data_IF_821468738029
#
_entry.id   IF_821468738029
#
_cell.length_a   1.000
_cell.length_b   1.000
_cell.length_c   1.000
_cell.angle_alpha   90.00
_cell.angle_beta   90.00
_cell.angle_gamma   90.00
#
_symmetry.space_group_name_H-M   'P 1'
#
loop_
_entity.id
_entity.type
_entity.pdbx_description
1 polymer ?
#
# COMPACT_ATOMS: atom_id res chain seq x y z
N UNK A 1 -4.29 -7.37 -9.54
CA UNK A 1 -3.23 -6.36 -10.41
C UNK A 1 -3.59 -6.79 -11.89
N UNK A 2 -4.52 -7.23 -12.66
CA UNK A 2 -4.81 -8.06 -13.91
C UNK A 2 -4.87 -7.06 -15.06
N UNK A 3 -5.38 -5.78 -14.81
CA UNK A 3 -5.75 -4.78 -15.51
C UNK A 3 -4.62 -3.54 -15.58
N UNK A 4 -4.05 -3.12 -14.11
CA UNK A 4 -3.18 -2.37 -14.07
C UNK A 4 -2.13 -2.37 -13.29
N UNK A 5 -1.05 -3.19 -13.95
CA UNK A 5 0.05 -3.96 -13.00
C UNK A 5 0.36 -2.81 -12.48
N UNK A 6 1.03 -1.66 -13.05
CA UNK A 6 1.53 -0.58 -12.55
C UNK A 6 0.98 0.57 -10.86
N UNK A 7 0.05 0.75 -11.09
CA UNK A 7 -0.66 1.33 -10.30
C UNK A 7 -1.03 1.17 -8.76
N UNK A 8 0.10 1.48 -7.44
CA UNK A 8 0.11 1.30 -6.64
C UNK A 8 -1.63 1.03 -6.01
N UNK A 9 -1.48 -0.15 -4.91
CA UNK A 9 -2.92 0.06 -4.53
C UNK A 9 -2.17 -0.25 -3.06
N UNK A 10 -2.86 0.60 -1.76
CA UNK A 10 -2.77 0.62 -0.48
C UNK A 10 -4.66 0.57 0.33
N UNK A 11 -4.30 -0.74 1.41
CA UNK A 11 -5.24 -1.42 1.68
C UNK A 11 -5.60 -0.77 3.09
N UNK A 12 -6.67 -0.03 3.41
CA UNK A 12 -6.88 0.54 4.72
C UNK A 12 -7.77 -0.70 5.46
N UNK A 13 -7.43 -1.32 6.40
CA UNK A 13 -8.13 -2.77 6.94
C UNK A 13 -8.75 -2.08 8.55
N UNK A 14 -9.76 -2.97 9.49
CA UNK A 14 -10.00 -2.75 10.13
C UNK A 14 -9.82 -4.27 11.18
N UNK A 15 -10.17 -3.61 13.02
CA UNK A 15 -9.66 -4.54 13.68
C UNK A 15 -10.46 -5.84 13.78
N UNK A 16 -11.24 -5.97 12.75
CA UNK A 16 -12.14 -7.32 11.87
C UNK A 16 -12.09 -8.03 11.27
N UNK A 17 -10.72 -7.47 10.36
CA UNK A 17 -10.66 -8.65 9.13
C UNK A 17 -9.07 -9.34 9.23
N UNK A 18 -8.96 -10.47 8.24
CA UNK A 18 -8.57 -11.34 8.48
C UNK A 18 -6.98 -11.06 7.31
N UNK A 19 -6.77 -10.07 7.31
CA UNK A 19 -5.70 -9.43 6.68
C UNK A 19 -4.82 -8.96 7.46
N UNK A 20 -3.25 -9.33 7.77
CA UNK A 20 -2.53 -8.17 8.33
C UNK A 20 -1.43 -8.25 7.23
N UNK A 21 -0.56 -7.57 7.89
CA UNK A 21 0.55 -6.67 7.08
C UNK A 21 1.23 -7.89 6.18
N UNK A 22 1.44 -8.53 6.84
CA UNK A 22 2.26 -10.07 6.08
C UNK A 22 1.73 -10.68 4.55
N UNK A 23 0.32 -10.64 4.99
CA UNK A 23 -0.56 -10.93 4.20
C UNK A 23 -0.94 -10.57 2.94
N UNK A 24 -1.10 -8.99 3.47
CA UNK A 24 -1.45 -7.85 2.57
C UNK A 24 -0.09 -7.77 1.35
N UNK A 25 1.32 -7.64 1.99
CA UNK A 25 2.35 -7.78 0.87
C UNK A 25 2.53 -8.82 0.62
N UNK A 26 2.14 -10.32 0.97
CA UNK A 26 2.63 -11.66 -0.35
C UNK A 26 1.41 -11.39 -1.45
N UNK A 27 -0.07 -10.36 -1.19
CA UNK A 27 -0.90 -10.54 -2.26
C UNK A 27 -0.21 -9.19 -3.53
N UNK A 28 0.88 -8.56 -3.18
CA UNK A 28 1.68 -7.40 -3.73
C UNK A 28 0.77 -5.98 -3.86
N UNK A 29 0.17 -6.21 -2.19
CA UNK A 29 -0.27 -4.73 -1.72
C UNK A 29 0.62 -3.92 -1.57
N UNK A 30 0.96 -2.78 -1.85
CA UNK A 30 2.18 -1.99 -2.17
C UNK A 30 2.13 -0.83 -0.56
N UNK A 31 0.94 -0.72 -0.16
CA UNK A 31 0.65 -0.21 1.27
C UNK A 31 -0.05 -0.56 2.44
N UNK A 32 -0.29 -0.44 3.32
CA UNK A 32 -1.45 -1.36 4.22
C UNK A 32 -1.46 -0.23 5.50
N UNK A 33 -2.45 0.01 6.27
CA UNK A 33 -2.55 0.84 7.46
C UNK A 33 -3.63 0.00 8.18
N UNK A 34 -3.85 0.46 9.59
CA UNK A 34 -4.73 -0.22 10.47
C UNK A 34 -5.84 1.16 10.57
N UNK A 35 -7.43 0.93 10.93
CA UNK A 35 -8.24 1.72 11.10
C UNK A 35 -8.16 1.87 12.41
N UNK A 36 -8.56 3.14 12.99
CA UNK A 36 -8.40 4.61 12.17
C UNK A 36 -7.01 4.76 11.67
N UNK A 37 -7.87 5.14 10.55
CA UNK A 37 -6.48 5.83 9.84
C UNK A 37 -6.33 7.49 10.16
N UNK A 38 -4.66 7.49 10.48
CA UNK A 38 -4.52 8.65 10.64
C UNK A 38 -3.63 9.38 9.30
N UNK A 39 -4.45 10.87 9.39
CA UNK A 39 -4.14 11.04 7.20
C UNK A 39 -2.36 11.55 7.14
N UNK A 40 -1.58 11.65 8.71
CA UNK A 40 0.23 11.89 8.61
C UNK A 40 0.22 10.21 8.08
N UNK A 41 0.03 9.11 8.91
CA UNK A 41 0.30 8.16 8.33
C UNK A 41 -0.10 7.88 6.67
N UNK A 42 -1.18 8.05 6.72
CA UNK A 42 -1.92 8.24 5.30
C UNK A 42 -0.39 8.85 4.08
N UNK A 43 -0.35 10.22 3.97
CA UNK A 43 0.61 11.07 3.75
C UNK A 43 1.23 10.47 3.03
N UNK A 44 2.43 10.61 4.73
CA UNK A 44 3.91 9.42 4.52
C UNK A 44 3.43 8.11 3.57
N UNK A 45 2.68 7.33 3.84
CA UNK A 45 2.99 5.62 2.98
C UNK A 45 2.14 6.53 1.40
N UNK A 46 1.44 7.16 1.28
CA UNK A 46 1.15 7.55 -0.10
C UNK A 46 2.29 8.27 -1.11
N UNK A 47 3.22 8.78 -0.34
CA UNK A 47 4.36 9.68 -0.31
C UNK A 47 6.07 8.63 -1.40
N UNK A 48 5.81 7.57 0.07
CA UNK A 48 6.79 6.62 0.09
C UNK A 48 6.10 5.42 -1.62
N UNK A 49 4.66 5.10 -1.22
CA UNK A 49 4.75 4.28 -2.25
C UNK A 49 4.61 4.70 -3.97
N UNK A 50 4.34 6.02 -4.25
CA UNK A 50 4.60 6.68 -5.08
C UNK A 50 6.26 7.17 -5.91
N UNK A 51 7.21 7.37 -4.53
CA UNK A 51 8.33 7.43 -4.65
C UNK A 51 8.34 6.01 -5.24
N UNK A 52 8.44 4.84 -4.69
CA UNK A 52 8.88 3.84 -5.30
C UNK A 52 8.45 2.90 -6.13
N UNK A 53 7.19 3.58 -6.44
CA UNK A 53 6.27 3.68 -8.48
C UNK A 53 7.14 4.48 -9.03
N UNK A 54 7.48 6.09 -8.85
CA UNK A 54 7.92 6.60 -9.49
C UNK A 54 9.66 6.55 -9.80
N UNK A 55 10.08 5.69 -8.99
CA UNK A 55 11.53 5.14 -9.42
C UNK A 55 11.14 3.93 -10.61
N UNK A 56 11.12 4.12 -11.52
CA UNK A 56 11.40 2.86 -12.58
C UNK A 56 12.92 2.83 -13.00
N UNK A 57 13.57 1.39 -13.44
CA UNK A 57 14.61 1.04 -13.30
C UNK A 57 15.72 2.50 -13.84
N UNK A 58 16.24 2.98 -13.03
CA UNK A 58 17.32 3.86 -12.45
C UNK A 58 18.36 2.80 -13.75
N UNK A 59 18.96 3.55 -14.74
CA UNK A 59 20.18 2.81 -15.92
C UNK A 59 20.98 2.15 -14.46
#
# INVERSE_FOLDING_TARGET
RRMQPDLPVIVCTGFSELLDAEKARSLGIDGYLMKPVLLDELAHLVRKVLDEAGSGPQH
#
